data_IF_434895794932
#
_entry.id   IF_434895794932
#
_cell.length_a   1.000
_cell.length_b   1.000
_cell.length_c   1.000
_cell.angle_alpha   90.00
_cell.angle_beta   90.00
_cell.angle_gamma   90.00
#
_symmetry.space_group_name_H-M   'P 1'
#
loop_
_entity.id
_entity.type
_entity.pdbx_description
1 polymer ?
#
# COMPACT_ATOMS: atom_id res chain seq x y z
N UNK A 1 -17.87 9.67 -8.23
CA UNK A 1 -18.89 9.82 -9.45
C UNK A 1 -20.15 8.87 -9.76
N UNK A 2 -21.26 9.06 -9.06
CA UNK A 2 -22.32 8.25 -9.26
C UNK A 2 -23.65 8.09 -10.34
N UNK A 3 -24.12 7.19 -10.31
CA UNK A 3 -25.16 7.00 -11.44
C UNK A 3 -25.91 7.96 -11.91
N UNK A 4 -26.52 8.56 -10.39
CA UNK A 4 -26.95 10.03 -10.49
C UNK A 4 -26.75 11.41 -11.35
N UNK A 5 -25.08 11.12 -10.85
CA UNK A 5 -24.35 12.58 -11.82
C UNK A 5 -24.24 11.99 -13.10
N UNK A 6 -23.83 11.07 -13.48
CA UNK A 6 -24.01 10.34 -15.06
C UNK A 6 -24.93 10.77 -15.75
N UNK A 7 -26.37 10.24 -15.34
CA UNK A 7 -27.69 10.19 -15.82
C UNK A 7 -27.66 11.57 -15.68
N UNK A 8 -27.97 12.45 -15.09
CA UNK A 8 -27.78 14.16 -15.13
C UNK A 8 -26.97 14.83 -16.36
N UNK A 9 -26.00 14.06 -16.65
CA UNK A 9 -24.50 14.73 -17.72
C UNK A 9 -24.64 14.19 -19.07
N UNK A 10 -25.74 14.91 -19.73
CA UNK A 10 -26.25 14.57 -21.26
C UNK A 10 -25.18 14.99 -22.08
N UNK A 11 -23.95 15.34 -21.13
CA UNK A 11 -22.75 15.82 -22.67
C UNK A 11 -21.69 15.01 -22.10
N UNK A 12 -21.46 14.65 -20.98
CA UNK A 12 -20.47 13.67 -20.83
C UNK A 12 -19.55 12.44 -21.07
N UNK A 13 -18.96 12.60 -21.72
CA UNK A 13 -17.79 11.50 -22.65
C UNK A 13 -16.36 11.25 -21.66
N UNK A 14 -16.31 11.82 -21.12
CA UNK A 14 -15.15 10.86 -20.02
C UNK A 14 -15.31 11.54 -19.02
N UNK A 15 -14.84 10.51 -18.00
CA UNK A 15 -14.32 10.62 -16.42
C UNK A 15 -12.77 10.21 -16.37
N UNK A 16 -11.85 11.19 -16.49
CA UNK A 16 -10.69 10.91 -16.06
C UNK A 16 -10.42 10.95 -14.31
N UNK A 17 -9.93 10.09 -13.82
CA UNK A 17 -9.18 9.80 -12.14
C UNK A 17 -7.94 10.39 -12.94
N UNK A 18 -7.13 10.99 -11.35
CA UNK A 18 -6.01 10.86 -11.71
C UNK A 18 -5.68 10.41 -10.08
N UNK A 19 -5.88 8.92 -10.59
CA UNK A 19 -5.27 7.93 -9.43
C UNK A 19 -5.29 6.49 -10.05
N UNK A 20 -4.82 5.13 -9.03
CA UNK A 20 -5.15 4.22 -9.56
C UNK A 20 -6.55 3.40 -9.64
N UNK A 21 -6.95 3.77 -8.52
CA UNK A 21 -8.54 3.19 -7.54
C UNK A 21 -9.42 3.50 -8.96
N UNK A 22 -10.78 3.08 -9.56
CA UNK A 22 -11.88 4.04 -9.73
C UNK A 22 -13.12 3.39 -9.02
N UNK A 23 -12.63 3.12 -7.32
CA UNK A 23 -14.05 2.61 -6.48
C UNK A 23 -14.56 4.08 -6.52
N UNK A 24 -14.30 5.43 -6.94
CA UNK A 24 -15.49 5.90 -6.45
C UNK A 24 -15.87 6.61 -7.78
N UNK A 25 -15.79 5.89 -8.71
CA UNK A 25 -16.45 5.66 -10.16
C UNK A 25 -17.45 4.95 -10.39
N UNK A 26 -19.00 5.26 -10.59
CA UNK A 26 -20.10 3.86 -11.24
C UNK A 26 -19.78 3.80 -12.29
N UNK A 27 -18.99 2.87 -12.62
CA UNK A 27 -18.41 2.01 -13.95
C UNK A 27 -19.64 1.63 -15.15
N UNK A 28 -20.50 0.86 -14.11
CA UNK A 28 -21.62 0.46 -14.58
C UNK A 28 -22.58 1.39 -15.56
N UNK A 29 -23.04 2.19 -14.24
CA UNK A 29 -23.76 3.66 -14.95
C UNK A 29 -22.81 4.53 -16.51
N UNK A 30 -21.46 4.31 -16.21
CA UNK A 30 -20.53 5.02 -17.21
C UNK A 30 -20.69 4.73 -18.51
N UNK A 31 -20.70 3.10 -17.80
CA UNK A 31 -21.11 1.92 -19.73
C UNK A 31 -22.31 2.20 -19.88
N UNK A 32 -23.18 1.95 -19.44
CA UNK A 32 -24.58 2.13 -19.57
C UNK A 32 -24.81 3.70 -20.45
N UNK A 33 -24.32 4.54 -20.19
CA UNK A 33 -24.46 5.97 -20.37
C UNK A 33 -23.19 6.37 -21.68
N UNK A 34 -22.48 5.26 -22.60
CA UNK A 34 -21.39 5.12 -23.04
C UNK A 34 -20.43 6.55 -22.64
N UNK A 35 -20.25 5.93 -21.61
CA UNK A 35 -19.02 7.28 -20.65
C UNK A 35 -17.78 6.61 -20.93
N UNK A 36 -16.70 7.03 -21.16
CA UNK A 36 -15.69 6.39 -21.34
C UNK A 36 -14.45 6.86 -19.71
N UNK A 37 -14.40 5.96 -18.92
CA UNK A 37 -13.98 5.81 -18.03
C UNK A 37 -12.19 5.50 -17.94
N UNK A 38 -11.33 6.21 -17.61
CA UNK A 38 -9.67 6.48 -17.61
C UNK A 38 -9.10 6.74 -16.21
N UNK A 39 -8.06 6.21 -16.20
CA UNK A 39 -7.28 6.21 -14.84
C UNK A 39 -5.98 6.48 -14.97
N UNK A 40 -5.55 6.99 -13.84
CA UNK A 40 -3.38 7.48 -14.13
C UNK A 40 -3.10 5.63 -13.44
N UNK A 41 -2.95 4.99 -14.09
CA UNK A 41 -2.57 3.53 -12.81
C UNK A 41 -1.26 3.28 -12.70
N UNK A 42 -0.08 4.22 -12.67
CA UNK A 42 1.01 4.59 -12.17
C UNK A 42 1.97 5.88 -11.69
N UNK A 43 0.30 6.70 -11.39
CA UNK A 43 0.25 8.21 -11.05
C UNK A 43 1.23 8.18 -9.84
N UNK A 44 0.75 7.62 -8.23
CA UNK A 44 0.76 7.46 -7.55
C UNK A 44 1.39 6.09 -6.56
N UNK A 45 1.84 4.96 -7.22
CA UNK A 45 2.17 3.91 -6.66
C UNK A 45 3.63 3.65 -5.71
N UNK A 46 4.71 4.58 -6.80
CA UNK A 46 5.83 5.10 -5.50
C UNK A 46 5.60 5.44 -4.50
N UNK A 47 4.62 7.18 -4.39
CA UNK A 47 4.35 7.52 -3.40
C UNK A 47 3.43 6.67 -1.73
N UNK A 48 2.89 5.83 -2.76
CA UNK A 48 2.52 5.11 -1.64
C UNK A 48 2.77 3.63 -0.70
N UNK A 49 4.01 3.37 -1.44
CA UNK A 49 4.99 2.79 -1.37
C UNK A 49 5.91 3.00 -0.42
N UNK A 50 6.53 4.43 -0.61
CA UNK A 50 7.59 5.47 0.24
C UNK A 50 6.58 5.64 1.36
N UNK A 51 5.23 5.96 1.60
CA UNK A 51 4.86 6.26 2.27
C UNK A 51 4.58 5.26 3.39
N UNK A 52 4.03 3.89 2.89
CA UNK A 52 3.64 2.59 3.45
C UNK A 52 5.26 2.27 4.04
N UNK A 53 6.58 2.55 3.68
CA UNK A 53 7.63 1.53 4.11
C UNK A 53 7.92 3.44 5.72
N UNK A 54 7.62 4.58 5.46
CA UNK A 54 7.83 5.53 6.20
C UNK A 54 6.97 5.37 7.59
N UNK A 55 5.86 4.72 7.54
CA UNK A 55 4.68 4.20 8.40
C UNK A 55 5.31 3.22 9.32
N UNK A 56 5.43 2.44 8.61
CA UNK A 56 6.60 1.20 9.14
C UNK A 56 7.44 1.69 10.12
N UNK A 57 8.35 2.28 9.77
CA UNK A 57 9.55 2.81 11.06
C UNK A 57 9.00 3.86 11.29
N UNK A 58 7.85 4.70 11.16
CA UNK A 58 7.62 5.54 12.28
C UNK A 58 6.99 4.68 13.57
N UNK A 59 6.12 3.80 13.19
CA UNK A 59 5.37 2.95 14.08
C UNK A 59 6.65 1.93 14.81
N UNK A 60 7.31 1.52 14.38
CA UNK A 60 8.59 0.76 15.00
C UNK A 60 9.58 1.23 15.88
N UNK A 61 9.57 2.67 15.63
CA UNK A 61 10.90 3.22 16.30
C UNK A 61 9.69 4.63 16.68
N UNK A 62 8.36 4.79 17.04
CA UNK A 62 8.09 5.59 17.84
C UNK A 62 7.92 6.88 17.21
N UNK A 63 8.53 7.25 16.24
CA UNK A 63 9.27 8.48 15.57
C UNK A 63 7.77 9.80 16.28
N UNK A 64 6.51 9.73 15.96
CA UNK A 64 6.30 10.77 16.20
C UNK A 64 5.40 10.96 17.31
N UNK A 65 5.42 9.96 18.38
CA UNK A 65 5.80 10.29 19.69
C UNK A 65 6.49 10.85 20.24
N UNK A 66 8.01 10.38 19.81
CA UNK A 66 9.08 10.78 20.33
C UNK A 66 9.32 12.51 20.12
N UNK A 67 8.91 12.59 18.68
CA UNK A 67 9.06 13.90 18.57
C UNK A 67 7.55 14.96 19.44
N UNK A 68 6.78 14.85 19.37
CA UNK A 68 5.95 15.10 20.21
C UNK A 68 6.22 15.53 21.70
N UNK A 69 7.14 14.61 22.10
CA UNK A 69 7.06 14.29 23.69
C UNK A 69 8.40 15.71 23.74
N UNK A 70 9.40 15.54 22.65
CA UNK A 70 10.72 16.58 22.53
C UNK A 70 10.12 18.18 22.32
N UNK A 71 9.31 18.20 21.25
CA UNK A 71 8.48 19.25 21.33
C UNK A 71 7.94 19.86 22.30
N UNK A 72 7.54 19.03 23.66
CA UNK A 72 6.54 19.74 24.64
C UNK A 72 8.08 19.37 25.86
N UNK A 73 8.82 20.07 25.22
CA UNK A 73 10.05 20.23 26.19
C UNK A 73 10.37 18.73 27.19
N UNK A 74 9.96 17.81 26.81
CA UNK A 74 10.56 16.16 27.78
C UNK A 74 11.35 15.30 27.16
N UNK A 75 12.46 15.48 27.82
CA UNK A 75 13.34 14.42 27.90
C UNK A 75 12.95 13.01 28.25
N UNK A 76 12.72 12.04 27.21
CA UNK A 76 12.25 10.84 27.66
C UNK A 76 12.41 9.45 26.97
N UNK A 77 14.01 9.66 26.73
CA UNK A 77 14.77 8.59 25.62
C UNK A 77 14.36 7.44 25.93
N UNK A 78 14.06 6.72 27.14
CA UNK A 78 14.00 5.23 27.29
C UNK A 78 12.24 4.95 27.54
N UNK A 79 11.37 5.93 27.10
CA UNK A 79 10.04 5.55 26.89
C UNK A 79 10.39 5.51 25.13
N UNK A 80 11.10 5.56 24.43
CA UNK A 80 10.65 5.20 22.94
C UNK A 80 11.81 3.79 22.46
N UNK A 81 12.43 3.17 23.11
CA UNK A 81 13.00 2.36 22.77
C UNK A 81 11.96 1.46 21.60
N UNK A 82 12.42 1.41 20.42
CA UNK A 82 11.41 0.69 19.49
C UNK A 82 12.37 -0.58 19.31
N UNK A 83 11.67 -0.97 18.06
CA UNK A 83 12.23 -2.94 17.32
C UNK A 83 12.83 -2.64 16.46
N UNK A 84 14.02 -2.92 15.56
CA UNK A 84 14.28 -2.95 14.36
C UNK A 84 13.81 -3.75 13.62
N UNK A 85 14.04 -3.58 12.26
CA UNK A 85 13.17 -4.22 11.20
C UNK A 85 13.79 -5.42 10.83
N UNK A 86 15.69 -4.82 11.06
CA UNK A 86 16.23 -6.55 11.06
C UNK A 86 16.33 -7.83 11.72
N UNK A 87 16.25 -9.04 10.57
CA UNK A 87 15.91 -10.19 10.50
C UNK A 87 14.67 -10.49 11.63
N UNK A 88 13.44 -9.20 10.90
CA UNK A 88 12.22 -9.32 11.40
C UNK A 88 11.54 -10.06 9.76
N UNK A 89 10.33 -10.77 10.04
CA UNK A 89 9.49 -11.32 8.98
C UNK A 89 8.62 -9.98 9.29
N UNK A 90 8.52 -9.97 7.51
CA UNK A 90 6.78 -8.62 7.29
C UNK A 90 6.22 -9.33 6.32
N UNK A 91 5.20 -9.38 6.35
CA UNK A 91 4.22 -10.05 5.59
C UNK A 91 3.26 -9.13 4.77
N UNK A 92 3.08 -9.04 3.97
CA UNK A 92 2.55 -8.31 2.55
C UNK A 92 1.40 -8.89 1.97
N UNK A 93 0.43 -8.65 2.35
CA UNK A 93 -1.46 -8.86 1.41
C UNK A 93 -1.42 -8.33 0.46
N UNK A 94 -1.26 -8.94 -0.76
CA UNK A 94 -1.37 -8.38 -1.84
C UNK A 94 0.35 -7.52 -2.76
N UNK A 95 0.53 -8.80 -3.48
CA UNK A 95 1.65 -8.17 -3.71
C UNK A 95 1.67 -7.78 -5.59
N UNK A 96 0.74 -6.76 -5.66
CA UNK A 96 0.82 -5.82 -6.85
C UNK A 96 1.92 -5.01 -6.76
N UNK A 97 1.12 -3.95 -8.10
CA UNK A 97 2.20 -3.27 -8.18
C UNK A 97 2.82 -2.29 -6.99
N UNK A 98 2.34 -2.01 -6.21
CA UNK A 98 2.36 -1.32 -4.68
C UNK A 98 3.20 -2.53 -3.63
N UNK A 99 2.26 -2.85 -3.55
CA UNK A 99 3.41 -4.89 -2.68
C UNK A 99 4.29 -4.75 -3.26
N UNK A 100 4.93 -5.10 -4.46
CA UNK A 100 6.16 -5.30 -5.11
C UNK A 100 7.36 -4.47 -4.50
N UNK A 101 6.77 -2.98 -4.81
CA UNK A 101 7.88 -2.00 -4.53
C UNK A 101 8.12 -1.55 -3.49
N UNK A 102 7.10 -2.07 -1.96
CA UNK A 102 7.29 -2.21 -0.61
C UNK A 102 8.43 -3.23 -0.73
N UNK A 103 7.58 -4.28 -1.15
CA UNK A 103 9.08 -5.65 -1.09
C UNK A 103 10.26 -5.08 -0.69
N UNK A 104 10.75 -4.69 -2.39
CA UNK A 104 11.91 -4.26 -2.46
C UNK A 104 12.39 -3.30 -1.63
N UNK A 105 11.91 -2.10 -1.42
CA UNK A 105 12.57 -1.29 -0.71
C UNK A 105 13.01 -2.15 1.28
N UNK A 106 11.84 -2.83 1.55
CA UNK A 106 11.83 -3.91 2.76
C UNK A 106 13.14 -4.51 2.62
N UNK A 107 13.49 -5.11 1.88
CA UNK A 107 14.68 -6.07 1.73
C UNK A 107 15.48 -5.33 2.20
N UNK A 108 15.67 -3.83 1.54
CA UNK A 108 16.90 -3.35 2.14
C UNK A 108 17.19 -3.20 3.89
N UNK A 109 16.35 -3.01 4.51
CA UNK A 109 16.34 -3.20 5.70
C UNK A 109 17.09 -4.84 6.49
N UNK A 110 17.37 -5.88 5.88
CA UNK A 110 17.83 -7.40 6.07
C UNK A 110 16.13 -8.24 6.63
N UNK A 111 14.75 -7.63 6.40
CA UNK A 111 13.73 -8.44 6.72
C UNK A 111 13.89 -9.68 6.03
N UNK A 112 12.81 -10.47 6.07
CA UNK A 112 12.44 -11.70 5.22
C UNK A 112 10.97 -11.20 5.01
N UNK A 113 10.65 -11.40 3.45
CA UNK A 113 9.26 -10.53 3.09
C UNK A 113 8.90 -11.97 2.72
N UNK A 114 7.52 -12.05 3.24
CA UNK A 114 6.82 -13.05 2.81
C UNK A 114 5.68 -12.33 2.42
N UNK A 115 4.62 -13.09 1.20
CA UNK A 115 3.12 -12.32 0.95
C UNK A 115 2.21 -13.30 0.41
N UNK A 116 0.76 -12.89 0.47
CA UNK A 116 -0.37 -13.51 0.16
C UNK A 116 -0.68 -12.72 -0.96
N UNK A 117 -0.84 -13.34 -2.07
CA UNK A 117 -1.85 -13.12 -3.30
C UNK A 117 -2.00 -14.13 -3.96
N UNK A 118 -3.40 -14.03 -4.19
CA UNK A 118 -4.48 -15.25 -5.00
C UNK A 118 -3.99 -14.79 -6.87
N UNK A 119 -3.51 -14.12 -6.78
CA UNK A 119 -3.33 -13.92 -8.73
C UNK A 119 -1.73 -13.97 -8.86
N UNK A 120 -0.97 -13.62 -8.15
CA UNK A 120 0.26 -13.14 -8.59
C UNK A 120 1.32 -15.25 -8.48
N UNK A 121 1.80 -15.50 -9.64
CA UNK A 121 2.21 -16.50 -9.84
C UNK A 121 3.49 -16.72 -9.13
N UNK A 122 3.76 -18.55 -8.74
CA UNK A 122 5.02 -18.56 -7.52
C UNK A 122 6.24 -17.67 -8.49
N UNK A 123 6.40 -18.11 -9.96
CA UNK A 123 7.65 -17.41 -10.41
C UNK A 123 8.06 -15.70 -10.20
N UNK A 124 6.89 -15.47 -10.35
CA UNK A 124 6.72 -13.62 -10.03
C UNK A 124 6.98 -13.08 -8.59
N UNK A 125 6.84 -14.09 -7.78
CA UNK A 125 7.38 -13.56 -6.62
C UNK A 125 8.59 -13.97 -6.22
N UNK A 126 9.25 -14.85 -7.10
CA UNK A 126 10.74 -15.17 -6.85
C UNK A 126 11.71 -14.60 -7.23
N UNK A 127 11.30 -14.00 -8.63
CA UNK A 127 11.77 -12.94 -9.29
C UNK A 127 11.52 -11.70 -8.34
N UNK A 128 10.65 -11.41 -7.28
CA UNK A 128 11.14 -9.97 -6.30
C UNK A 128 11.96 -10.25 -5.06
N UNK A 129 12.23 -12.12 -4.90
CA UNK A 129 12.73 -12.62 -3.70
C UNK A 129 12.05 -12.27 -2.17
N UNK A 130 10.11 -12.81 -3.36
CA UNK A 130 9.84 -12.92 -2.25
C UNK A 130 9.19 -14.39 -2.22
N UNK A 131 8.39 -14.96 -0.47
CA UNK A 131 7.95 -16.39 -0.25
C UNK A 131 6.43 -15.79 -0.10
N UNK A 132 5.50 -16.74 -1.41
CA UNK A 132 3.83 -16.78 -0.75
C UNK A 132 3.74 -18.21 -0.55
N UNK A 133 2.70 -17.63 0.31
CA UNK A 133 2.47 -18.10 1.85
C UNK A 133 0.67 -18.07 1.54
N UNK A 134 0.31 -18.89 2.17
CA UNK A 134 -1.39 -18.81 2.03
C UNK A 134 -1.72 -18.52 3.13
N UNK A 135 -2.73 -17.52 3.18
CA UNK A 135 -2.75 -16.02 3.97
C UNK A 135 -2.75 -16.41 5.92
N UNK A 136 -3.25 -17.62 6.11
CA UNK A 136 -3.32 -18.42 7.69
C UNK A 136 -1.27 -18.30 8.39
N UNK A 137 -0.80 -18.56 7.27
CA UNK A 137 0.43 -19.31 7.29
C UNK A 137 1.32 -17.32 7.96
N UNK A 138 1.44 -16.55 6.32
CA UNK A 138 1.62 -15.40 6.45
C UNK A 138 1.39 -14.82 7.68
N UNK A 139 0.21 -14.82 8.52
CA UNK A 139 -0.68 -13.91 9.75
C UNK A 139 0.25 -14.39 10.43
N UNK A 140 0.66 -16.18 10.29
CA UNK A 140 1.06 -16.59 12.08
C UNK A 140 2.49 -16.34 11.89
N UNK A 141 3.35 -16.40 10.86
CA UNK A 141 4.95 -16.17 10.39
C UNK A 141 5.80 -15.13 10.58
N UNK A 142 4.36 -13.79 10.64
CA UNK A 142 4.95 -12.10 10.15
C UNK A 142 4.79 -11.38 12.02
N UNK A 143 5.92 -10.77 12.37
CA UNK A 143 6.19 -10.12 13.40
C UNK A 143 5.32 -8.73 13.24
#
# INVERSE_FOLDING_TARGET
MDAEAIAAASRLKVVARAGVGLDNVDIKAATAAGVMVVNAPTSNIISAAELTVGHILSLARHIPAAHASLAAGAWKRSSFTGTELFEKTVGIIGLGRIGALIAARLQGFGVTVVAYDPYVTPARAQQLGVTLLPLDDLLSQSD
#
